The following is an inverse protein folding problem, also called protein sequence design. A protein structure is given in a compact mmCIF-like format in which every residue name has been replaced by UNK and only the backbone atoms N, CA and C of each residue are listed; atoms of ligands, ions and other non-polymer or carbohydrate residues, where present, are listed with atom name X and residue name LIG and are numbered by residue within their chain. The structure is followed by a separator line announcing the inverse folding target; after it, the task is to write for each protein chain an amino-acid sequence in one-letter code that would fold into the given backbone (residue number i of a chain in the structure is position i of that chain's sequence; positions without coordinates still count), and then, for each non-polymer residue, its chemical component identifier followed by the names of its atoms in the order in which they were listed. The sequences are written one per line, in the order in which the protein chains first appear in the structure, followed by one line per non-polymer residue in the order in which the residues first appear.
data_IF_999352712402
#
_entry.id   IF_999352712402
#
_cell.length_a   1.000
_cell.length_b   1.000
_cell.length_c   1.000
_cell.angle_alpha   90.00
_cell.angle_beta   90.00
_cell.angle_gamma   90.00
#
_symmetry.space_group_name_H-M   'P 1'
#
loop_
_entity.id
_entity.type
_entity.pdbx_description
1 polymer ?
#
# COMPACT_ATOMS: atom_id res chain seq x y z
N UNK A 1 64.91 21.77 -33.48
CA UNK A 1 64.41 21.37 -32.83
C UNK A 1 63.31 22.84 -32.32
N UNK A 2 63.10 23.55 -32.73
CA UNK A 2 62.13 24.75 -32.69
C UNK A 2 61.07 24.34 -32.82
N UNK A 3 60.50 23.86 -34.23
CA UNK A 3 59.19 23.74 -34.76
C UNK A 3 58.67 22.56 -34.50
N UNK A 4 59.04 21.50 -34.07
CA UNK A 4 58.04 20.11 -33.39
C UNK A 4 57.60 20.35 -32.45
N UNK A 5 58.20 21.24 -31.27
CA UNK A 5 57.65 21.37 -29.57
C UNK A 5 56.25 22.31 -30.43
N UNK A 6 56.06 23.34 -31.80
CA UNK A 6 55.04 23.94 -31.30
C UNK A 6 53.91 23.03 -32.42
N UNK A 7 54.34 22.23 -33.04
CA UNK A 7 52.92 21.43 -33.50
C UNK A 7 52.39 20.24 -32.52
N UNK A 8 53.40 20.09 -31.42
CA UNK A 8 52.96 19.19 -30.29
C UNK A 8 52.26 19.43 -28.91
N UNK A 9 52.14 21.65 -29.08
CA UNK A 9 51.13 21.62 -27.96
C UNK A 9 50.16 22.48 -29.13
N UNK A 10 50.29 22.71 -30.47
CA UNK A 10 48.69 22.69 -31.05
C UNK A 10 48.02 21.95 -31.08
N UNK A 11 48.40 20.36 -31.53
CA UNK A 11 47.94 19.25 -31.31
C UNK A 11 47.25 19.03 -30.32
N UNK A 12 47.80 19.31 -28.52
CA UNK A 12 47.20 19.29 -27.29
C UNK A 12 45.88 20.40 -27.16
N UNK A 13 45.86 21.11 -27.58
CA UNK A 13 44.90 22.37 -27.52
C UNK A 13 43.58 22.06 -28.26
N UNK A 14 43.45 20.85 -29.05
CA UNK A 14 42.19 20.59 -30.24
C UNK A 14 42.21 19.29 -29.62
N UNK A 15 42.04 18.67 -28.41
CA UNK A 15 41.78 17.74 -27.78
C UNK A 15 40.93 17.61 -26.69
N UNK A 16 40.74 19.10 -26.19
CA UNK A 16 40.08 19.09 -24.68
C UNK A 16 38.76 19.84 -25.56
N UNK A 17 38.31 19.69 -26.72
CA UNK A 17 36.58 19.94 -27.06
C UNK A 17 36.18 18.48 -26.93
N UNK A 18 36.24 18.48 -25.69
CA UNK A 18 35.14 17.57 -24.83
C UNK A 18 33.95 17.86 -25.17
N UNK A 19 33.12 17.50 -26.45
CA UNK A 19 31.61 17.81 -26.42
C UNK A 19 30.94 17.16 -25.04
N UNK A 20 30.45 18.45 -24.29
CA UNK A 20 29.56 18.15 -23.17
C UNK A 20 28.25 18.22 -24.12
N UNK A 21 27.89 16.78 -24.35
CA UNK A 21 26.58 16.13 -24.83
C UNK A 21 25.46 17.02 -23.63
N UNK A 22 24.68 17.58 -23.86
CA UNK A 22 23.44 17.80 -23.15
C UNK A 22 23.13 16.44 -22.22
N UNK A 23 22.56 16.27 -21.52
CA UNK A 23 22.18 15.60 -20.51
C UNK A 23 21.00 15.28 -21.17
N UNK A 24 20.68 14.08 -21.73
CA UNK A 24 19.23 13.84 -22.31
C UNK A 24 18.37 14.09 -21.41
N UNK A 25 16.75 14.88 -21.65
CA UNK A 25 15.86 14.86 -21.08
C UNK A 25 15.52 13.65 -20.44
N UNK A 26 14.55 14.17 -18.81
CA UNK A 26 14.53 13.22 -18.36
C UNK A 26 13.16 12.52 -18.82
N UNK A 27 12.90 11.09 -18.47
CA UNK A 27 11.47 10.32 -18.71
C UNK A 27 10.43 10.45 -17.97
N UNK A 28 11.07 10.83 -16.78
CA UNK A 28 10.34 11.10 -15.43
C UNK A 28 9.32 11.55 -15.43
N UNK A 29 7.84 11.44 -14.29
CA UNK A 29 7.08 12.42 -14.60
C UNK A 29 6.01 12.08 -13.69
N UNK A 30 6.79 12.58 -11.88
CA UNK A 30 6.50 12.18 -10.65
C UNK A 30 6.34 13.48 -9.96
N UNK A 31 5.13 13.13 -9.20
CA UNK A 31 5.05 14.17 -8.17
C UNK A 31 5.69 13.27 -6.96
N UNK A 32 7.26 14.65 -6.18
CA UNK A 32 8.10 14.39 -5.13
C UNK A 32 6.95 14.64 -3.97
N UNK A 33 7.11 16.43 -3.78
CA UNK A 33 6.59 16.44 -2.82
C UNK A 33 5.10 17.22 -2.89
N UNK A 34 4.21 17.48 -1.84
CA UNK A 34 3.23 18.23 -1.80
C UNK A 34 2.81 18.99 -1.09
N UNK A 35 2.89 20.35 -1.09
CA UNK A 35 2.44 21.26 0.42
C UNK A 35 1.35 22.19 0.40
N UNK A 36 0.70 22.03 1.76
CA UNK A 36 -0.32 23.24 1.50
C UNK A 36 -0.14 24.20 2.35
N UNK A 37 -0.36 25.38 2.27
CA UNK A 37 -0.27 26.65 3.08
C UNK A 37 -1.41 26.22 4.48
N UNK A 38 -1.02 26.64 5.48
CA UNK A 38 -1.50 26.88 7.02
C UNK A 38 -1.64 25.64 7.70
N UNK A 39 -2.04 25.75 8.47
CA UNK A 39 -2.45 24.27 9.65
C UNK A 39 -3.56 23.72 9.25
N UNK A 40 -4.06 23.16 7.84
CA UNK A 40 -5.36 22.50 7.47
C UNK A 40 -4.97 20.77 7.70
N UNK A 41 -3.56 20.85 6.86
CA UNK A 41 -3.16 19.06 7.15
C UNK A 41 -2.56 18.58 8.48
N UNK A 42 -3.18 17.13 8.54
CA UNK A 42 -3.01 16.50 9.47
C UNK A 42 -1.55 15.93 10.02
N UNK A 43 -1.20 15.52 9.12
CA UNK A 43 -0.12 14.94 8.32
C UNK A 43 1.01 15.15 7.30
N UNK A 44 1.79 14.88 7.05
CA UNK A 44 2.89 14.92 5.95
C UNK A 44 1.40 14.75 4.69
N UNK A 45 1.28 15.18 3.22
CA UNK A 45 0.99 14.33 2.29
C UNK A 45 1.32 13.00 2.09
N UNK A 46 0.63 12.25 1.94
CA UNK A 46 1.08 10.84 1.16
C UNK A 46 0.76 10.43 -0.22
N UNK A 47 2.37 10.44 -0.79
CA UNK A 47 2.16 10.63 -2.35
C UNK A 47 2.46 9.26 -2.51
N UNK A 48 1.58 8.43 -3.63
CA UNK A 48 2.03 7.33 -4.21
C UNK A 48 1.58 7.10 -5.87
N UNK A 49 1.75 6.29 -6.20
CA UNK A 49 2.17 6.21 -7.59
C UNK A 49 1.42 6.93 -8.40
N UNK A 50 -0.21 7.08 -8.69
CA UNK A 50 -1.08 7.66 -9.09
C UNK A 50 -2.39 8.59 -7.79
N UNK A 51 -1.85 8.81 -6.81
CA UNK A 51 -2.66 9.24 -6.22
C UNK A 51 -1.59 10.16 -4.98
N UNK A 52 -2.50 11.41 -4.73
CA UNK A 52 -1.74 12.16 -3.66
C UNK A 52 -3.19 12.35 -2.27
N UNK A 53 -2.72 11.35 -1.38
CA UNK A 53 -3.97 11.92 -0.27
C UNK A 53 -3.41 13.06 1.01
N UNK A 54 -4.03 13.88 0.90
CA UNK A 54 -4.38 14.99 1.69
C UNK A 54 -5.21 15.07 3.16
N UNK A 55 -4.34 14.42 3.91
CA UNK A 55 -5.48 14.30 5.45
C UNK A 55 -5.27 15.85 6.08
N UNK A 56 -6.54 16.33 5.69
CA UNK A 56 -6.87 17.78 6.41
C UNK A 56 -8.02 17.39 7.89
N UNK A 57 -7.81 18.69 8.32
CA UNK A 57 -8.57 18.83 9.79
C UNK A 57 -10.23 18.94 9.40
N UNK A 58 -10.39 19.18 8.13
CA UNK A 58 -11.58 20.08 8.23
C UNK A 58 -12.22 20.16 6.26
N UNK A 59 -13.11 19.47 6.33
CA UNK A 59 -13.30 19.35 4.89
C UNK A 59 -14.33 21.15 4.31
N UNK A 60 -14.70 21.36 4.96
CA UNK A 60 -15.23 22.98 4.51
C UNK A 60 -14.13 23.86 3.95
N UNK A 61 -12.89 23.71 4.18
CA UNK A 61 -11.65 24.29 4.02
C UNK A 61 -11.20 24.25 2.52
N UNK A 62 -11.35 23.09 1.80
CA UNK A 62 -10.88 22.82 0.88
C UNK A 62 -11.52 22.96 -0.47
N UNK A 63 -12.34 23.90 -0.03
CA UNK A 63 -13.00 24.52 -1.40
C UNK A 63 -12.30 25.64 -2.32
N UNK A 64 -11.36 25.94 -1.67
CA UNK A 64 -10.34 26.65 -2.43
C UNK A 64 -8.62 26.52 -2.30
N UNK A 65 -8.65 25.12 -2.33
CA UNK A 65 -6.94 24.35 -2.03
C UNK A 65 -6.37 25.03 -2.55
N UNK A 66 -4.92 25.33 -2.54
CA UNK A 66 -3.80 25.56 -4.02
C UNK A 66 -2.78 24.73 -3.29
N UNK A 67 -2.95 23.10 -3.58
CA UNK A 67 -1.47 22.44 -3.54
C UNK A 67 -0.11 22.90 -4.16
N UNK A 68 0.93 22.73 -3.73
CA UNK A 68 1.94 23.39 -4.40
C UNK A 68 2.90 21.77 -4.42
N UNK A 69 2.96 21.59 -5.93
CA UNK A 69 3.75 20.34 -5.90
C UNK A 69 5.11 20.49 -6.69
N UNK A 70 6.28 19.74 -6.05
CA UNK A 70 7.59 19.62 -6.22
C UNK A 70 7.70 18.01 -7.55
N UNK A 71 8.20 18.40 -8.96
CA UNK A 71 8.34 17.24 -9.79
C UNK A 71 9.53 16.41 -9.94
N UNK A 72 9.70 15.79 -10.63
CA UNK A 72 11.06 15.25 -11.17
C UNK A 72 11.60 16.66 -12.09
N UNK A 73 12.75 16.28 -12.31
CA UNK A 73 13.64 17.65 -13.04
C UNK A 73 13.06 17.48 -14.56
N UNK A 74 12.69 19.06 -14.78
CA UNK A 74 12.06 19.13 -16.10
C UNK A 74 11.16 18.72 -16.42
N UNK A 75 10.23 18.12 -15.71
CA UNK A 75 8.74 17.73 -15.77
C UNK A 75 7.61 18.50 -15.04
N UNK A 76 7.04 18.44 -16.11
CA UNK A 76 5.28 20.12 -16.00
C UNK A 76 3.89 19.28 -15.27
N UNK A 77 3.79 20.21 -14.90
CA UNK A 77 2.39 19.24 -14.15
C UNK A 77 0.83 20.24 -14.75
N UNK A 78 -0.02 19.62 -14.74
CA UNK A 78 -1.40 20.69 -15.35
C UNK A 78 -2.68 20.10 -14.44
N UNK A 79 -3.40 20.47 -14.21
CA UNK A 79 -3.15 22.50 -14.04
C UNK A 79 -2.01 22.62 -13.31
N UNK A 80 -1.44 23.45 -13.33
CA UNK A 80 -0.54 24.70 -12.91
C UNK A 80 -0.32 24.42 -11.25
N UNK A 81 0.91 23.91 -11.02
CA UNK A 81 1.05 23.48 -9.44
C UNK A 81 0.57 25.05 -8.38
N UNK A 82 0.21 25.29 -7.69
CA UNK A 82 -0.20 26.28 -6.66
C UNK A 82 -1.53 26.96 -7.27
N UNK A 83 -2.42 26.38 -8.43
CA UNK A 83 -3.69 26.85 -8.51
C UNK A 83 -4.45 26.26 -7.75
N UNK A 84 -5.42 27.19 -7.18
CA UNK A 84 -6.80 27.14 -6.80
C UNK A 84 -7.69 26.40 -6.80
N UNK A 85 -8.11 25.02 -6.09
CA UNK A 85 -9.65 24.06 -6.93
C UNK A 85 -10.28 24.00 -5.74
N UNK A 86 -10.95 23.24 -6.30
CA UNK A 86 -12.65 22.72 -5.20
C UNK A 86 -11.87 20.94 -4.83
N UNK A 87 -11.82 21.16 -3.91
CA UNK A 87 -11.19 19.49 -3.45
C UNK A 87 -12.34 18.86 -2.53
N UNK A 88 -13.63 19.45 -2.37
CA UNK A 88 -14.96 18.33 -2.06
C UNK A 88 -14.90 17.69 -2.49
N UNK A 89 -14.12 17.05 -4.17
CA UNK A 89 -13.88 16.06 -4.52
C UNK A 89 -13.05 15.78 -4.86
N UNK A 90 -12.29 14.77 -5.05
CA UNK A 90 -10.77 14.21 -5.99
C UNK A 90 -10.79 15.43 -7.18
N UNK A 91 -9.60 15.75 -7.30
CA UNK A 91 -8.74 16.45 -8.02
C UNK A 91 -7.64 15.58 -9.21
N UNK A 92 -8.01 15.89 -10.55
CA UNK A 92 -7.04 15.22 -11.52
C UNK A 92 -6.22 15.98 -11.58
N UNK A 93 -4.92 15.76 -12.10
CA UNK A 93 -3.51 16.45 -12.11
C UNK A 93 -2.55 15.53 -13.23
N UNK A 94 -1.95 16.41 -14.36
CA UNK A 94 -1.30 15.29 -15.27
C UNK A 94 0.17 15.73 -15.28
N UNK A 95 0.83 14.59 -14.91
CA UNK A 95 2.38 15.06 -15.27
C UNK A 95 2.60 14.93 -16.35
N UNK A 96 3.60 15.43 -16.82
CA UNK A 96 4.48 15.12 -18.46
C UNK A 96 5.63 15.05 -18.39
N UNK A 97 6.65 14.40 -18.69
CA UNK A 97 8.12 14.41 -18.29
C UNK A 97 8.95 15.43 -18.99
N UNK A 98 10.16 15.79 -18.92
CA UNK A 98 10.83 16.95 -19.53
C UNK A 98 10.82 16.11 -20.85
N UNK A 99 11.01 15.16 -21.73
CA UNK A 99 11.30 14.59 -23.02
C UNK A 99 10.06 14.87 -23.74
N UNK A 100 8.25 15.12 -22.82
CA UNK A 100 7.38 14.93 -23.30
C UNK A 100 7.00 13.77 -23.71
N UNK A 101 7.60 12.53 -23.31
CA UNK A 101 6.96 11.63 -24.16
C UNK A 101 6.16 10.61 -22.75
N UNK A 102 6.04 10.85 -21.98
CA UNK A 102 5.72 10.59 -20.60
C UNK A 102 4.37 11.31 -19.91
N UNK A 103 3.32 10.59 -19.54
CA UNK A 103 1.89 11.41 -18.59
C UNK A 103 1.90 10.19 -17.62
N UNK A 104 1.75 11.06 -16.34
CA UNK A 104 1.32 10.11 -15.73
C UNK A 104 0.17 11.25 -14.97
N UNK A 105 -1.13 10.62 -14.79
CA UNK A 105 -2.29 11.45 -13.62
C UNK A 105 -2.92 10.70 -12.86
N UNK A 106 -2.07 12.08 -12.15
CA UNK A 106 -2.50 11.75 -10.42
C UNK A 106 -3.71 11.96 -10.48
N UNK A 107 -4.37 11.29 -9.58
CA UNK A 107 -6.03 11.62 -8.54
C UNK A 107 -5.22 12.07 -7.01
N UNK A 108 -5.29 13.69 -6.52
CA UNK A 108 -5.42 14.19 -5.45
C UNK A 108 -6.90 14.47 -4.63
N UNK A 109 -6.69 13.77 -3.14
CA UNK A 109 -7.91 13.78 -2.76
C UNK A 109 -7.56 14.31 -1.00
N UNK A 110 -8.58 15.38 -0.95
CA UNK A 110 -8.64 15.38 0.88
C UNK A 110 -9.62 14.39 1.53
N UNK A 111 -8.70 14.28 2.65
CA UNK A 111 -9.42 12.89 3.21
C UNK A 111 -9.87 13.94 4.84
N UNK A 112 -10.61 13.24 5.51
CA UNK A 112 -10.82 13.00 6.86
C UNK A 112 -10.23 12.62 7.57
N UNK A 113 -9.52 12.45 8.79
CA UNK A 113 -9.18 11.18 9.65
C UNK A 113 -10.40 10.42 10.38
N UNK A 114 -11.26 10.31 9.57
CA UNK A 114 -12.54 8.95 9.97
C UNK A 114 -12.18 7.91 10.23
N UNK A 115 -12.51 7.57 11.65
CA UNK A 115 -12.63 6.13 11.89
C UNK A 115 -13.87 5.37 11.39
N UNK A 116 -13.49 4.30 10.04
CA UNK A 116 -14.25 3.04 10.02
C UNK A 116 -13.86 2.41 11.07
N UNK A 117 -15.57 1.93 12.51
CA UNK A 117 -14.82 1.08 13.50
C UNK A 117 -15.52 -0.39 12.62
N UNK A 118 -16.51 -0.62 11.75
CA UNK A 118 -17.42 -1.81 11.62
C UNK A 118 -16.74 -1.99 9.94
N UNK A 119 -16.33 -2.72 9.71
CA UNK A 119 -16.13 -3.29 8.08
C UNK A 119 -16.93 -4.63 7.93
N UNK A 120 -18.08 -4.54 7.17
CA UNK A 120 -19.11 -5.85 6.95
C UNK A 120 -18.52 -6.39 5.40
N UNK A 121 -17.41 -5.62 4.55
CA UNK A 121 -17.36 -5.79 3.11
C UNK A 121 -18.41 -6.21 2.15
N UNK A 122 -19.68 -5.44 2.44
CA UNK A 122 -20.13 -6.13 0.86
C UNK A 122 -20.28 -4.88 -0.10
N UNK A 123 -19.54 -3.77 0.17
CA UNK A 123 -19.21 -3.03 -0.72
C UNK A 123 -18.08 -3.62 -1.70
N UNK A 124 -18.09 -3.79 -2.82
CA UNK A 124 -16.90 -4.15 -3.15
C UNK A 124 -16.89 -3.82 -5.26
N UNK A 125 -16.54 -3.12 -5.76
CA UNK A 125 -16.46 -3.02 -7.13
C UNK A 125 -15.51 -3.58 -7.97
N UNK A 126 -15.56 -3.64 -9.18
CA UNK A 126 -14.35 -4.51 -10.09
C UNK A 126 -13.32 -2.84 -10.52
N UNK A 127 -12.32 -2.86 -10.26
CA UNK A 127 -11.55 -2.00 -11.10
C UNK A 127 -10.36 -2.82 -11.81
N UNK A 128 -9.55 -2.60 -12.83
CA UNK A 128 -8.92 -3.00 -13.52
C UNK A 128 -9.23 -4.51 -13.52
N UNK A 129 -10.01 -4.83 -13.17
CA UNK A 129 -10.44 -6.37 -13.71
C UNK A 129 -10.09 -7.23 -12.39
N UNK A 130 -10.19 -6.75 -11.33
CA UNK A 130 -10.43 -7.31 -10.09
C UNK A 130 -11.38 -6.45 -9.02
N UNK A 131 -11.51 -7.30 -8.10
CA UNK A 131 -12.18 -7.04 -7.48
C UNK A 131 -11.58 -5.52 -5.98
N UNK A 132 -12.24 -4.89 -5.66
CA UNK A 132 -11.58 -3.40 -5.11
C UNK A 132 -12.25 -3.27 -3.76
N UNK A 133 -12.30 -3.26 -2.57
CA UNK A 133 -13.05 -3.57 -1.25
C UNK A 133 -13.14 -1.59 -0.60
N UNK A 134 -14.17 -1.51 -0.53
CA UNK A 134 -14.36 -0.16 0.01
C UNK A 134 -15.57 -0.15 0.90
N UNK A 135 -15.08 1.02 2.42
CA UNK A 135 -16.16 1.40 2.95
C UNK A 135 -16.59 2.69 3.21
N UNK A 136 -17.73 3.00 3.74
CA UNK A 136 -18.15 4.76 3.72
C UNK A 136 -18.53 4.82 5.11
N UNK A 137 -17.48 5.97 5.44
CA UNK A 137 -17.80 6.53 6.89
C UNK A 137 -18.97 7.65 6.66
N UNK A 138 -19.59 7.65 7.78
CA UNK A 138 -20.54 8.84 8.23
C UNK A 138 -20.68 9.90 7.67
N UNK A 139 -19.87 10.33 7.58
CA UNK A 139 -19.79 11.25 6.47
C UNK A 139 -20.04 11.47 5.12
N UNK A 140 -19.72 10.24 4.58
CA UNK A 140 -19.55 9.74 3.14
C UNK A 140 -18.44 9.67 2.43
N UNK A 141 -17.69 9.85 3.41
CA UNK A 141 -15.43 9.62 2.40
C UNK A 141 -15.88 7.65 2.24
N UNK A 142 -15.73 7.53 1.25
CA UNK A 142 -14.87 6.25 0.98
C UNK A 142 -13.75 6.00 1.35
N UNK A 143 -13.61 4.94 2.29
CA UNK A 143 -12.16 4.89 2.27
C UNK A 143 -12.01 3.25 1.77
N UNK A 144 -11.31 2.86 0.78
CA UNK A 144 -10.43 1.76 -0.34
C UNK A 144 -9.24 1.03 0.36
N UNK A 145 -9.28 -0.44 1.29
CA UNK A 145 -9.10 -1.09 1.13
C UNK A 145 -8.22 -1.41 -0.41
N UNK A 146 -6.72 -1.83 -0.08
CA UNK A 146 -5.66 -2.02 -0.67
C UNK A 146 -5.38 -3.68 -0.89
N UNK A 147 -5.12 -4.68 -1.81
CA UNK A 147 -4.43 -5.94 -1.83
C UNK A 147 -3.50 -5.68 -2.74
N UNK A 148 -3.24 -7.32 -2.75
CA UNK A 148 -1.92 -7.72 -3.97
C UNK A 148 -2.39 -8.00 -5.18
N UNK A 149 -3.71 -7.89 -5.49
CA UNK A 149 -4.01 -8.39 -6.90
C UNK A 149 -3.80 -7.56 -8.11
N UNK A 150 -3.09 -6.34 -8.11
CA UNK A 150 -2.77 -5.44 -8.81
C UNK A 150 -0.85 -6.17 -9.18
N UNK A 151 -0.09 -6.69 -8.31
CA UNK A 151 0.49 -7.95 -8.52
C UNK A 151 0.12 -8.87 -9.58
N UNK A 152 -0.87 -9.83 -8.91
CA UNK A 152 -1.45 -11.02 -9.21
C UNK A 152 -1.57 -10.35 -11.14
N UNK A 153 -2.35 -9.76 -11.43
CA UNK A 153 -2.55 -8.91 -12.64
C UNK A 153 -1.83 -9.23 -13.54
N UNK A 154 -0.65 -8.58 -13.11
CA UNK A 154 1.06 -8.59 -13.86
C UNK A 154 1.65 -9.71 -14.43
N UNK A 155 1.13 -10.73 -13.15
CA UNK A 155 1.45 -11.81 -13.82
C UNK A 155 0.55 -13.20 -14.50
N UNK A 156 -0.95 -12.99 -14.26
CA UNK A 156 -2.14 -13.13 -14.30
C UNK A 156 -3.74 -12.73 -15.19
N UNK A 157 -2.53 -11.89 -16.50
CA UNK A 157 -3.39 -10.73 -17.01
C UNK A 157 -5.01 -10.93 -17.45
N UNK A 158 -4.73 -12.33 -17.53
CA UNK A 158 -6.58 -12.90 -17.76
C UNK A 158 -7.44 -13.85 -17.24
N UNK A 159 -7.00 -13.39 -16.04
CA UNK A 159 -7.48 -14.05 -14.89
C UNK A 159 -8.94 -13.12 -14.71
N UNK A 160 -9.90 -13.99 -13.99
CA UNK A 160 -11.56 -13.08 -14.30
C UNK A 160 -11.01 -12.94 -12.40
N UNK A 161 -12.32 -11.79 -12.31
CA UNK A 161 -12.38 -11.26 -10.66
C UNK A 161 -12.44 -12.44 -9.90
N UNK A 162 -13.15 -13.58 -9.76
CA UNK A 162 -13.21 -14.75 -8.79
C UNK A 162 -12.10 -15.29 -8.78
N UNK A 163 -10.93 -15.35 -9.98
CA UNK A 163 -9.51 -16.01 -9.77
C UNK A 163 -9.08 -15.44 -9.45
N UNK A 164 -8.81 -14.47 -8.82
CA UNK A 164 -7.71 -13.04 -8.06
C UNK A 164 -7.90 -13.66 -6.64
N UNK A 165 -6.81 -13.97 -5.83
CA UNK A 165 -6.25 -13.71 -5.11
C UNK A 165 -7.04 -13.46 -3.69
N UNK A 166 -7.66 -12.25 -4.05
CA UNK A 166 -8.89 -11.16 -3.10
C UNK A 166 -9.92 -10.68 -4.20
N UNK A 167 -11.07 -11.31 -3.47
CA UNK A 167 -12.34 -11.60 -4.18
C UNK A 167 -13.64 -11.16 -3.32
N UNK A 168 -14.64 -11.14 -3.51
CA UNK A 168 -15.91 -10.76 -2.90
C UNK A 168 -16.63 -12.58 -3.07
N UNK A 169 -17.23 -12.55 -2.09
CA UNK A 169 -17.87 -14.24 -1.84
C UNK A 169 -19.12 -13.57 -1.58
N UNK A 170 -20.60 -14.05 -1.99
CA UNK A 170 -22.18 -14.15 -1.47
C UNK A 170 -21.90 -15.06 -0.55
N UNK A 171 -21.21 -15.96 0.27
CA UNK A 171 -21.16 -16.84 1.49
C UNK A 171 -20.96 -15.97 2.39
N UNK A 172 -21.24 -14.76 3.10
CA UNK A 172 -20.85 -14.42 4.07
C UNK A 172 -21.23 -14.71 5.56
N UNK A 173 -20.77 -14.46 6.27
CA UNK A 173 -21.64 -14.90 7.85
C UNK A 173 -22.78 -14.13 8.18
N UNK A 174 -22.67 -12.54 7.58
CA UNK A 174 -23.62 -11.78 6.66
C UNK A 174 -23.42 -11.39 5.54
N UNK A 175 -24.71 -11.32 4.70
CA UNK A 175 -24.75 -11.14 3.27
C UNK A 175 -23.31 -11.73 2.54
N UNK A 176 -22.53 -10.36 2.12
CA UNK A 176 -21.43 -10.76 1.46
C UNK A 176 -19.81 -10.79 1.96
N UNK A 177 -18.80 -11.37 1.95
CA UNK A 177 -17.80 -11.54 2.45
C UNK A 177 -16.53 -11.66 1.84
N UNK A 178 -15.57 -10.65 2.55
CA UNK A 178 -14.15 -11.38 2.00
C UNK A 178 -13.47 -12.43 1.71
N UNK A 179 -13.36 -12.98 0.92
CA UNK A 179 -12.52 -14.32 0.26
C UNK A 179 -11.29 -13.99 0.02
N UNK A 180 -10.27 -14.70 -0.19
CA UNK A 180 -8.96 -14.55 0.08
C UNK A 180 -8.78 -16.07 -0.10
N UNK A 181 -7.76 -16.01 -1.14
CA UNK A 181 -7.21 -17.82 -1.31
C UNK A 181 -5.54 -17.51 -2.47
N UNK A 182 -4.76 -18.44 -1.66
CA UNK A 182 -3.28 -18.16 -2.12
C UNK A 182 -3.43 -18.78 -3.76
N UNK A 183 -2.85 -18.18 -4.36
CA UNK A 183 -2.70 -18.81 -6.17
C UNK A 183 -1.64 -18.51 -6.31
N UNK A 184 -0.85 -19.56 -7.47
CA UNK A 184 0.29 -19.73 -7.88
C UNK A 184 0.34 -18.29 -9.14
N UNK A 185 1.51 -17.78 -8.90
CA UNK A 185 1.84 -16.64 -10.18
C UNK A 185 2.23 -16.97 -11.38
N UNK A 186 2.40 -18.47 -11.55
CA UNK A 186 3.14 -19.49 -12.64
C UNK A 186 4.36 -18.85 -13.00
N UNK A 187 4.59 -19.39 -14.11
CA UNK A 187 6.25 -19.07 -14.45
C UNK A 187 6.48 -17.77 -14.25
N UNK A 188 5.88 -16.37 -14.67
CA UNK A 188 5.92 -15.19 -14.90
C UNK A 188 6.45 -15.19 -13.27
N UNK A 189 5.40 -15.25 -12.37
CA UNK A 189 5.78 -14.73 -10.99
C UNK A 189 7.11 -15.52 -10.23
N UNK A 190 7.05 -16.55 -10.91
CA UNK A 190 8.80 -17.47 -10.20
C UNK A 190 10.05 -16.63 -10.30
N UNK A 191 10.11 -16.46 -11.71
CA UNK A 191 11.10 -15.47 -12.50
C UNK A 191 11.72 -14.33 -11.47
N UNK A 192 10.52 -13.53 -11.09
CA UNK A 192 10.53 -12.26 -10.16
C UNK A 192 10.79 -12.36 -8.48
N UNK A 193 10.72 -13.86 -8.07
CA UNK A 193 10.95 -14.71 -6.81
C UNK A 193 9.83 -14.26 -6.00
N UNK A 194 8.37 -14.32 -6.99
CA UNK A 194 7.12 -14.45 -6.14
C UNK A 194 6.33 -15.55 -6.89
N UNK A 195 6.83 -16.61 -6.05
CA UNK A 195 5.96 -18.22 -7.47
C UNK A 195 4.20 -17.77 -6.71
N UNK A 196 4.04 -17.56 -5.55
CA UNK A 196 2.74 -17.19 -5.08
C UNK A 196 2.37 -16.24 -4.73
N UNK A 197 0.78 -16.12 -4.80
CA UNK A 197 0.44 -14.69 -4.48
C UNK A 197 -0.33 -15.26 -3.40
N UNK A 198 -0.62 -15.31 -1.91
CA UNK A 198 -1.10 -15.07 -0.76
C UNK A 198 -2.58 -14.20 -0.81
N UNK A 199 -3.45 -14.61 -0.96
CA UNK A 199 -4.89 -14.08 -1.03
C UNK A 199 -4.61 -12.88 0.30
N UNK A 200 -4.79 -11.66 -0.03
CA UNK A 200 -4.48 -10.28 1.18
C UNK A 200 -5.64 -9.50 1.03
N UNK A 201 -5.96 -8.74 2.08
CA UNK A 201 -6.62 -7.35 2.37
C UNK A 201 -5.84 -6.55 3.62
N UNK A 202 -5.92 -5.23 3.34
CA UNK A 202 -5.06 -4.83 4.01
C UNK A 202 -5.50 -3.06 4.30
N UNK A 203 -5.42 -2.46 5.20
CA UNK A 203 -5.40 -0.61 5.19
C UNK A 203 -3.72 -0.57 4.79
N UNK A 204 -4.20 0.64 3.78
CA UNK A 204 -2.69 1.04 3.11
C UNK A 204 -2.65 1.14 1.88
N UNK A 205 -1.87 0.81 0.90
CA UNK A 205 -1.80 1.20 -0.21
C UNK A 205 -0.96 -0.15 -1.06
N UNK A 206 -0.80 -0.15 -2.40
CA UNK A 206 -0.23 -1.41 -2.85
C UNK A 206 0.74 -0.60 -4.09
N UNK A 207 2.29 -1.10 -4.19
CA UNK A 207 2.69 -0.28 -5.03
C UNK A 207 3.75 -1.74 -6.19
N UNK A 208 3.54 -2.19 -7.08
CA UNK A 208 4.66 -2.70 -7.66
C UNK A 208 6.26 -2.58 -7.67
N UNK A 209 6.76 -3.50 -6.61
CA UNK A 209 8.33 -3.09 -6.42
C UNK A 209 8.87 -4.57 -7.05
N UNK A 210 9.47 -4.53 -8.38
CA UNK A 210 9.60 -5.70 -9.26
C UNK A 210 10.97 -6.66 -8.39
N UNK A 211 12.09 -5.63 -7.87
CA UNK A 211 12.72 -5.95 -7.46
C UNK A 211 12.71 -6.89 -6.10
N UNK A 212 12.26 -6.19 -5.44
CA UNK A 212 11.71 -6.37 -3.98
C UNK A 212 10.18 -6.90 -3.41
N UNK A 213 9.24 -7.70 -4.26
CA UNK A 213 7.86 -7.64 -4.31
C UNK A 213 7.19 -7.42 -2.81
N UNK A 214 8.23 -8.39 -1.46
CA UNK A 214 7.41 -8.06 -0.74
C UNK A 214 7.19 -6.91 0.22
N UNK A 215 8.04 -5.67 -0.66
CA UNK A 215 7.78 -3.88 -0.64
C UNK A 215 6.75 -3.70 -1.09
N UNK A 216 5.91 -4.58 -2.24
CA UNK A 216 4.63 -3.94 -2.55
C UNK A 216 3.86 -3.25 -1.74
N UNK A 217 3.62 -3.76 -0.58
CA UNK A 217 2.78 -3.62 0.10
C UNK A 217 3.20 -2.45 1.13
N UNK A 218 2.68 -1.06 1.06
CA UNK A 218 2.48 -0.02 1.87
C UNK A 218 1.19 0.21 3.58
N UNK A 219 1.74 -0.20 4.51
CA UNK A 219 1.07 -0.85 5.34
C UNK A 219 0.42 0.55 6.26
N UNK A 220 -1.05 0.54 6.43
CA UNK A 220 -1.01 1.41 7.44
C UNK A 220 -1.92 2.89 7.21
N UNK A 221 -2.84 3.07 7.70
CA UNK A 221 -3.44 4.60 6.92
C UNK A 221 -3.34 5.50 9.03
N UNK A 222 -3.67 7.15 8.45
CA UNK A 222 -3.67 7.41 9.54
C UNK A 222 -4.72 7.60 10.73
N UNK A 223 -4.27 7.22 11.88
CA UNK A 223 -5.06 6.73 12.94
C UNK A 223 -4.39 7.81 14.46
N UNK A 224 -5.66 8.45 15.14
CA UNK A 224 -5.46 9.60 16.20
C UNK A 224 -6.16 8.55 17.62
N UNK A 225 -6.45 7.64 17.42
CA UNK A 225 -6.84 6.87 18.77
C UNK A 225 -6.23 6.05 19.34
N UNK A 226 -6.28 5.36 20.39
CA UNK A 226 -5.81 3.87 20.89
C UNK A 226 -6.56 2.76 20.22
N UNK A 227 -6.38 2.19 19.62
CA UNK A 227 -6.97 0.66 19.69
C UNK A 227 -6.90 -0.45 20.82
N UNK A 228 -8.14 -0.59 20.72
CA UNK A 228 -8.01 -1.77 22.11
C UNK A 228 -8.19 -3.13 21.72
N UNK A 229 -9.26 -3.14 20.30
CA UNK A 229 -9.55 -5.29 20.00
C UNK A 229 -9.81 -4.94 18.50
N UNK A 230 -9.50 -5.76 18.23
CA UNK A 230 -10.19 -6.22 17.12
C UNK A 230 -11.01 -7.49 16.63
N UNK A 231 -11.94 -7.25 16.06
CA UNK A 231 -12.85 -8.78 16.15
C UNK A 231 -13.44 -8.82 15.26
N UNK A 232 -14.12 -10.09 14.36
CA UNK A 232 -15.02 -10.12 13.44
C UNK A 232 -14.95 -11.85 13.75
N UNK A 233 -15.95 -12.16 12.84
CA UNK A 233 -15.94 -13.29 12.13
C UNK A 233 -15.02 -14.12 10.88
N UNK A 234 -14.30 -15.37 11.10
CA UNK A 234 -13.79 -15.87 10.16
C UNK A 234 -13.83 -17.70 9.64
N UNK A 235 -13.66 -17.93 8.57
CA UNK A 235 -13.17 -19.73 8.14
C UNK A 235 -12.06 -19.95 7.64
N UNK A 236 -11.19 -21.05 7.70
CA UNK A 236 -9.94 -21.16 7.21
C UNK A 236 -9.84 -22.01 6.71
N UNK A 237 -9.24 -23.02 5.60
CA UNK A 237 -9.14 -23.80 5.35
C UNK A 237 -7.59 -23.79 4.23
N UNK A 238 -6.55 -24.70 5.28
CA UNK A 238 -4.89 -24.59 4.39
C UNK A 238 -4.96 -25.22 3.18
N UNK A 239 -4.46 -25.27 2.06
CA UNK A 239 -4.19 -25.85 0.60
C UNK A 239 -3.65 -27.48 1.36
N UNK A 240 -3.46 -28.04 0.56
CA UNK A 240 -2.74 -29.45 0.57
C UNK A 240 -1.22 -29.24 0.79
N UNK A 241 -0.05 -28.64 0.41
CA UNK A 241 1.24 -28.80 0.16
C UNK A 241 1.86 -27.49 0.32
N UNK A 242 2.40 -27.44 1.83
CA UNK A 242 3.31 -25.56 2.01
C UNK A 242 4.57 -25.84 1.09
N UNK A 243 4.29 -25.24 0.43
CA UNK A 243 5.93 -24.90 -0.25
C UNK A 243 6.98 -23.85 0.20
N UNK A 244 8.13 -23.67 0.04
CA UNK A 244 8.86 -22.35 0.32
C UNK A 244 8.92 -21.65 -0.83
N UNK A 245 9.98 -20.54 -0.89
CA UNK A 245 9.65 -19.72 -1.65
C UNK A 245 10.62 -20.42 -3.28
N UNK A 246 11.01 -21.33 -3.30
CA UNK A 246 12.05 -22.36 -4.16
C UNK A 246 10.72 -23.50 -4.58
N UNK A 247 10.10 -23.47 -4.22
CA UNK A 247 8.56 -24.53 -4.27
C UNK A 247 8.68 -26.04 -3.87
N UNK A 248 10.11 -25.69 -3.16
CA UNK A 248 9.78 -27.20 -1.96
C UNK A 248 9.12 -27.43 -1.49
N UNK A 249 8.64 -28.65 -1.25
CA UNK A 249 7.40 -29.24 -0.10
C UNK A 249 7.95 -28.97 1.16
N UNK A 250 7.45 -28.22 1.75
CA UNK A 250 7.94 -28.71 3.63
C UNK A 250 7.22 -29.52 4.07
N UNK A 251 7.43 -30.89 4.55
CA UNK A 251 6.64 -32.32 4.79
C UNK A 251 6.33 -31.53 6.25
N UNK A 252 4.99 -32.31 7.04
CA UNK A 252 4.90 -32.02 8.29
C UNK A 252 4.88 -30.78 8.63
N UNK A 253 4.28 -29.86 8.17
CA UNK A 253 3.73 -28.62 8.31
C UNK A 253 2.36 -28.43 6.92
N UNK A 254 1.57 -27.98 7.67
CA UNK A 254 0.11 -26.96 7.30
C UNK A 254 0.53 -25.45 7.04
N UNK A 255 -0.06 -24.70 5.72
CA UNK A 255 -0.46 -23.39 5.73
C UNK A 255 -1.20 -22.71 7.10
N UNK A 256 -1.28 -21.54 7.49
CA UNK A 256 -2.00 -20.77 8.57
C UNK A 256 -2.22 -19.73 7.78
N UNK A 257 -3.92 -19.05 8.32
CA UNK A 257 -4.16 -17.85 7.97
C UNK A 257 -3.59 -16.71 8.70
N UNK A 258 -3.56 -15.33 8.60
CA UNK A 258 -3.33 -14.25 9.69
C UNK A 258 -4.27 -13.46 9.67
N UNK A 259 -4.15 -13.03 10.37
CA UNK A 259 -5.68 -11.91 10.85
C UNK A 259 -4.99 -11.11 11.94
N UNK A 260 -4.66 -9.88 11.66
CA UNK A 260 -3.72 -8.82 12.64
C UNK A 260 -3.73 -7.23 12.55
N UNK A 261 -3.79 -6.61 13.11
CA UNK A 261 -3.58 -5.15 13.10
C UNK A 261 -2.14 -4.85 14.26
N UNK A 262 -1.46 -3.92 13.31
CA UNK A 262 -0.39 -3.06 14.02
C UNK A 262 -0.40 -1.61 14.01
N UNK A 263 -0.29 -0.86 15.38
CA UNK A 263 -0.12 0.23 15.41
C UNK A 263 1.24 0.50 15.83
N UNK A 264 1.20 1.65 14.77
CA UNK A 264 2.59 2.57 15.04
C UNK A 264 3.07 3.68 14.77
N UNK A 265 4.33 4.03 15.09
CA UNK A 265 4.80 5.84 14.80
C UNK A 265 5.62 5.82 13.53
N UNK A 266 4.74 6.55 12.87
CA UNK A 266 5.23 7.36 11.63
C UNK A 266 6.35 8.49 11.89
N UNK A 267 6.97 8.21 10.68
CA UNK A 267 8.14 9.24 10.70
C UNK A 267 8.72 9.55 9.27
N UNK A 268 9.54 10.79 9.21
CA UNK A 268 10.01 11.01 7.66
C UNK A 268 10.70 9.66 7.18
N UNK A 269 11.63 8.78 7.90
CA UNK A 269 12.48 7.93 7.38
C UNK A 269 11.65 6.39 8.27
N UNK A 270 10.66 6.64 7.96
CA UNK A 270 9.72 5.55 8.18
C UNK A 270 7.79 6.13 7.89
N UNK A 271 7.33 6.16 6.72
CA UNK A 271 6.38 6.51 6.30
C UNK A 271 5.44 5.55 5.77
N UNK A 272 5.55 4.60 5.87
CA UNK A 272 4.75 3.57 6.33
C UNK A 272 5.44 2.08 6.46
N UNK A 273 4.88 1.08 6.78
CA UNK A 273 5.71 -0.15 7.19
C UNK A 273 5.21 -1.02 5.77
N UNK A 274 6.12 -2.59 5.56
CA UNK A 274 5.96 -2.94 4.56
C UNK A 274 5.92 -4.63 4.54
N UNK A 275 5.65 -5.50 3.65
CA UNK A 275 5.97 -6.98 3.64
C UNK A 275 6.76 -7.35 4.63
N UNK A 276 7.94 -6.85 4.50
CA UNK A 276 9.05 -7.04 5.18
C UNK A 276 9.43 -6.79 7.02
N UNK A 277 8.61 -5.76 7.19
CA UNK A 277 9.56 -5.13 8.74
C UNK A 277 7.81 -5.13 9.03
N UNK A 278 6.60 -5.28 8.67
CA UNK A 278 5.22 -4.88 9.41
C UNK A 278 4.81 -5.46 10.77
N UNK A 279 5.76 -6.61 11.09
CA UNK A 279 5.32 -7.18 12.72
C UNK A 279 6.92 -7.15 13.25
N UNK A 280 7.92 -6.73 12.91
CA UNK A 280 9.34 -6.43 13.33
C UNK A 280 9.85 -5.33 13.84
N UNK A 281 8.99 -4.13 12.79
CA UNK A 281 10.10 -3.01 12.79
C UNK A 281 9.61 -2.18 14.28
N UNK A 282 11.23 -1.43 14.51
CA UNK A 282 10.85 -0.91 16.08
C UNK A 282 9.95 0.11 16.40
N UNK A 283 9.08 0.82 15.19
CA UNK A 283 8.25 2.08 15.65
C UNK A 283 7.03 1.08 15.97
N UNK A 284 6.65 -0.10 15.94
CA UNK A 284 5.30 -0.99 16.32
C UNK A 284 5.00 -0.63 17.74
N UNK A 285 4.31 0.06 18.52
CA UNK A 285 3.89 0.37 19.65
C UNK A 285 2.88 -0.59 20.11
N UNK A 286 1.94 -1.03 19.41
CA UNK A 286 0.72 -2.02 19.83
C UNK A 286 0.32 -3.21 18.40
N UNK A 287 0.17 -4.13 18.75
CA UNK A 287 -0.10 -4.94 17.66
C UNK A 287 -1.01 -6.14 18.51
N UNK A 288 -2.06 -6.25 17.81
CA UNK A 288 -3.47 -7.34 17.77
C UNK A 288 -3.13 -8.60 16.57
N UNK A 289 -2.85 -9.76 16.97
CA UNK A 289 -2.70 -10.79 16.22
C UNK A 289 -3.30 -12.20 16.61
N UNK A 290 -4.36 -12.80 15.58
CA UNK A 290 -4.79 -13.96 15.85
C UNK A 290 -3.92 -15.46 16.29
N UNK A 291 -4.26 -16.15 17.84
CA UNK A 291 -3.24 -16.64 17.67
C UNK A 291 -4.11 -18.13 17.49
N UNK A 292 -4.91 -18.30 17.66
CA UNK A 292 -5.93 -19.59 17.43
C UNK A 292 -5.95 -19.69 15.79
N UNK A 293 -5.16 -20.24 15.12
CA UNK A 293 -5.42 -19.67 13.50
C UNK A 293 -5.86 -21.58 12.91
N UNK A 294 -7.07 -22.06 13.03
CA UNK A 294 -7.74 -23.54 12.94
C UNK A 294 -8.18 -23.51 11.95
N UNK A 295 -8.32 -24.39 11.30
CA UNK A 295 -8.67 -25.04 9.83
C UNK A 295 -10.41 -25.10 10.93
N UNK A 296 -11.20 -24.58 9.95
CA UNK A 296 -13.01 -24.71 10.12
C UNK A 296 -13.74 -24.43 9.13
N UNK A 297 -14.80 -25.49 8.52
CA UNK A 297 -15.33 -25.02 7.77
C UNK A 297 -17.05 -24.18 8.22
N UNK A 298 -17.30 -23.67 9.54
CA UNK A 298 -17.78 -22.78 9.76
C UNK A 298 -17.72 -21.62 10.49
N UNK A 299 -18.15 -20.63 10.43
CA UNK A 299 -17.92 -19.41 11.05
C UNK A 299 -17.29 -19.45 12.50
N UNK A 300 -16.16 -18.94 12.48
CA UNK A 300 -15.68 -18.50 14.16
C UNK A 300 -15.83 -17.59 14.37
N UNK A 301 -15.78 -16.41 15.67
CA UNK A 301 -15.70 -15.38 15.91
C UNK A 301 -14.50 -15.12 16.98
N UNK A 302 -13.88 -14.41 16.82
CA UNK A 302 -12.50 -13.97 17.09
C UNK A 302 -12.47 -12.62 18.06
N UNK A 303 -11.73 -12.35 18.68
CA UNK A 303 -11.71 -10.88 19.27
C UNK A 303 -10.39 -11.22 20.10
N UNK A 304 -9.52 -10.14 19.48
CA UNK A 304 -7.63 -10.32 19.63
C UNK A 304 -7.62 -8.87 20.23
N UNK A 305 -7.02 -8.98 21.55
CA UNK A 305 -6.45 -7.41 22.54
C UNK A 305 -5.44 -7.06 21.48
N UNK A 306 -5.19 -5.58 21.54
CA UNK A 306 -4.03 -4.90 21.01
C UNK A 306 -3.28 -5.13 22.33
N UNK A 307 -1.87 -5.70 21.79
CA UNK A 307 -1.00 -5.63 22.78
C UNK A 307 0.23 -4.89 22.99
N UNK A 308 0.87 -3.98 24.44
CA UNK A 308 1.90 -3.62 24.47
C UNK A 308 3.03 -4.15 23.77
N UNK A 309 3.81 -4.09 22.58
CA UNK A 309 5.21 -4.10 22.45
C UNK A 309 5.89 -3.69 23.78
N UNK A 310 6.68 -5.13 24.24
CA UNK A 310 7.83 -4.73 25.38
C UNK A 310 8.80 -3.49 25.12
N UNK A 311 8.64 -2.33 26.30
CA UNK A 311 9.37 -1.17 26.16
C UNK A 311 9.22 0.18 25.53
N UNK A 312 7.71 -0.52 24.87
CA UNK A 312 7.33 0.66 24.18
C UNK A 312 5.80 1.15 24.48
N UNK A 313 5.90 2.29 24.30
CA UNK A 313 4.36 3.16 24.60
C UNK A 313 4.34 4.27 23.10
N UNK A 314 2.59 5.03 23.80
CA UNK A 314 1.72 5.78 23.01
C UNK A 314 2.47 7.02 23.88
N UNK A 315 2.98 8.09 23.22
CA UNK A 315 2.78 9.39 23.31
C UNK A 315 1.93 10.11 22.72
N UNK A 316 0.91 10.37 23.29
CA UNK A 316 -0.21 11.43 23.95
C UNK A 316 -0.02 12.73 22.98
N UNK A 317 0.93 13.57 22.90
CA UNK A 317 0.98 14.24 22.00
C UNK A 317 1.39 13.86 20.43
N UNK A 318 2.11 12.64 20.15
CA UNK A 318 2.39 12.20 18.70
C UNK A 318 0.82 11.85 18.11
N UNK A 319 0.34 11.37 19.68
CA UNK A 319 -1.09 10.71 18.84
C UNK A 319 -2.00 11.42 18.90
N UNK A 320 -2.25 12.91 19.57
CA UNK A 320 -2.99 13.95 18.58
C UNK A 320 -2.35 14.75 17.90
N UNK A 321 -1.13 14.49 17.36
CA UNK A 321 -0.84 14.69 16.20
C UNK A 321 -0.73 14.18 14.90
N UNK A 322 -1.26 13.14 14.96
CA UNK A 322 -1.79 12.00 13.75
C UNK A 322 -0.23 11.66 13.28
N UNK A 323 0.95 11.41 14.24
CA UNK A 323 1.67 10.87 13.66
C UNK A 323 1.91 9.24 14.32
N UNK A 324 0.60 8.59 14.16
CA UNK A 324 0.74 6.78 13.82
C UNK A 324 -0.24 7.04 13.15
N UNK A 325 0.01 5.11 12.74
CA UNK A 325 -0.81 4.75 11.96
C UNK A 325 -1.27 3.50 12.34
N UNK A 326 -2.44 3.03 11.93
CA UNK A 326 -3.07 1.85 11.93
C UNK A 326 -2.74 0.97 10.55
N UNK A 327 -2.42 -0.20 10.63
CA UNK A 327 -2.34 -1.61 9.88
C UNK A 327 -3.69 -2.42 10.23
N UNK A 328 -4.18 -3.02 9.41
CA UNK A 328 -5.28 -3.99 9.39
C UNK A 328 -5.26 -5.01 8.27
N UNK A 329 -4.54 -6.62 8.42
CA UNK A 329 -3.85 -7.43 7.65
C UNK A 329 -4.53 -8.27 7.91
N UNK A 330 -5.09 -8.89 6.79
CA UNK A 330 -5.99 -9.88 6.42
C UNK A 330 -5.10 -10.87 5.65
N UNK A 331 -4.77 -12.26 5.56
CA UNK A 331 -3.92 -12.76 4.55
C UNK A 331 -4.47 -14.91 4.91
N UNK A 332 -4.32 -15.09 3.66
CA UNK A 332 -4.50 -16.83 3.22
C UNK A 332 -3.79 -17.30 3.44
N UNK A 333 -2.05 -16.80 3.92
CA UNK A 333 -1.46 -17.25 4.37
C UNK A 333 -0.30 -16.83 5.07
N UNK A 334 0.08 -17.17 6.89
CA UNK A 334 0.63 -16.71 7.17
C UNK A 334 2.72 -15.71 7.00
N UNK A 335 2.79 -16.72 6.34
CA UNK A 335 4.41 -16.38 5.49
C UNK A 335 3.99 -16.33 4.27
N UNK A 336 3.19 -15.29 3.98
CA UNK A 336 2.61 -15.14 2.48
C UNK A 336 3.90 -13.80 1.73
N UNK A 337 4.55 -13.24 2.94
CA UNK A 337 5.42 -11.99 2.42
C UNK A 337 6.66 -13.05 2.12
N UNK A 338 7.16 -13.74 2.87
CA UNK A 338 8.45 -14.37 2.32
C UNK A 338 8.25 -15.60 0.96
N UNK A 339 6.91 -15.42 0.45
CA UNK A 339 6.60 -16.72 -0.49
C UNK A 339 6.56 -18.17 -0.13
N UNK A 340 6.07 -18.04 1.15
CA UNK A 340 6.34 -19.40 2.15
C UNK A 340 4.28 -20.12 2.20
N UNK A 341 4.24 -20.55 1.63
CA UNK A 341 2.17 -20.95 1.41
C UNK A 341 2.20 -22.16 0.69
N UNK A 342 1.24 -22.32 1.09
CA UNK A 342 0.12 -23.51 0.54
C UNK A 342 -0.80 -23.08 -0.75
N UNK A 343 -0.97 -23.16 -2.22
CA UNK A 343 -1.87 -22.76 -3.30
C UNK A 343 -3.10 -23.49 -2.72
N UNK A 344 -3.83 -23.18 -2.71
CA UNK A 344 -5.80 -23.17 -2.45
C UNK A 344 -5.84 -22.54 -1.24
N UNK A 345 -4.96 -22.38 -0.06
CA UNK A 345 -5.35 -22.04 1.54
C UNK A 345 -5.77 -20.52 0.83
N UNK A 346 -7.17 -21.09 1.86
CA UNK A 346 -8.60 -20.17 1.47
C UNK A 346 -9.05 -19.44 2.65
N UNK A 347 -9.15 -18.37 2.74
CA UNK A 347 -9.61 -17.60 4.39
C UNK A 347 -10.90 -16.66 3.98
N UNK A 348 -11.59 -17.09 4.76
CA UNK A 348 -13.08 -15.69 4.74
C UNK A 348 -12.87 -15.19 5.72
N UNK A 349 -13.11 -13.69 5.76
CA UNK A 349 -13.25 -12.59 6.69
C UNK A 349 -14.84 -12.13 6.59
N UNK A 350 -15.37 -11.51 7.80
CA UNK A 350 -16.65 -10.64 7.71
C UNK A 350 -16.97 -10.17 9.01
N UNK A 351 -17.99 -9.01 9.36
CA UNK A 351 -18.44 -8.25 10.08
C UNK A 351 -17.08 -8.14 11.38
N UNK A 352 -16.27 -7.41 10.78
CA UNK A 352 -15.19 -7.14 11.63
C UNK A 352 -15.06 -5.48 12.35
N UNK A 353 -14.75 -5.89 13.58
CA UNK A 353 -14.82 -4.68 14.17
C UNK A 353 -13.72 -3.94 15.20
N UNK A 354 -12.91 -3.08 14.93
CA UNK A 354 -12.80 -2.16 15.43
C UNK A 354 -12.74 -1.41 16.55
N UNK A 355 -12.17 -1.75 17.75
CA UNK A 355 -12.43 -1.00 19.32
C UNK A 355 -11.08 -0.08 19.48
N UNK A 356 -11.56 1.03 20.04
CA UNK A 356 -10.50 1.78 20.33
C UNK A 356 -11.05 2.85 21.52
N UNK A 357 -10.32 3.91 22.52
CA UNK A 357 -10.36 5.05 23.30
C UNK A 357 -9.59 6.14 22.71
#
# INVERSE_FOLDING_TARGET
MKLQNFFIITALLFTLQSCIKSEAPNAEADILTCEVDGNLLIREPIIQNTEVKLYVTDLDKVKNLAPRFTLTQGATISPTSGTARNFSTPQTYVVTSEDGNWQKTYKVSCLTNEIIAHYHFENARITDGYYTFYDTSVSGQEIAWSSGNAGFKFTNSNAKPDEFPTSQSESGYRGKCVKLVTQSTGVLGKTFGAPIAAGNLFTGSFEIDLFTPAKSTHFGIPFKRKPTHLSGYYKYKAGEKLTDKKGNVIPNQKDKCDIYAVFYEVTSQVPHLDGTNIKTHNNIVLMAQLTDKRETDNWVQFSIPFKTIKGRSIDTKKLKEGKYSLAIVLSSSEKGADFTAAVGSTLYVDEMQLSYE
#
